data_IF_819144334333
#
_entry.id   IF_819144334333
#
_cell.length_a   1.000
_cell.length_b   1.000
_cell.length_c   1.000
_cell.angle_alpha   90.00
_cell.angle_beta   90.00
_cell.angle_gamma   90.00
#
_symmetry.space_group_name_H-M   'P 1'
#
loop_
_entity.id
_entity.type
_entity.pdbx_description
1 polymer ?
#
# COMPACT_ATOMS: atom_id res chain seq x y z
N UNK A 1 -0.27 -9.96 -10.29
CA UNK A 1 0.89 -10.65 -9.76
C UNK A 1 0.68 -11.92 -9.95
N UNK A 2 0.30 -12.96 -10.44
CA UNK A 2 0.74 -14.62 -10.16
C UNK A 2 1.47 -14.55 -11.71
N UNK A 3 1.86 -13.84 -13.00
CA UNK A 3 2.87 -13.54 -13.63
C UNK A 3 4.11 -12.92 -13.38
N UNK A 4 4.06 -12.28 -12.70
CA UNK A 4 4.70 -11.03 -12.37
C UNK A 4 5.63 -11.86 -11.25
N UNK A 5 5.17 -12.66 -10.43
CA UNK A 5 6.35 -13.39 -9.55
C UNK A 5 7.07 -15.03 -10.02
N UNK A 6 6.79 -14.98 -11.18
CA UNK A 6 7.46 -16.04 -11.64
C UNK A 6 9.24 -15.79 -12.54
N UNK A 7 9.42 -14.44 -12.43
CA UNK A 7 10.04 -13.62 -12.98
C UNK A 7 11.53 -13.70 -12.17
N UNK A 8 13.01 -13.97 -12.57
CA UNK A 8 13.94 -14.00 -11.67
C UNK A 8 14.40 -12.95 -10.76
N UNK A 9 14.75 -13.46 -9.22
CA UNK A 9 14.53 -11.94 -8.37
C UNK A 9 15.89 -11.09 -8.51
N UNK A 10 15.52 -10.14 -8.56
CA UNK A 10 16.50 -9.10 -8.40
C UNK A 10 17.12 -8.79 -6.99
N UNK A 11 17.97 -8.39 -6.72
CA UNK A 11 18.65 -7.85 -5.28
C UNK A 11 18.03 -6.50 -5.28
N UNK A 12 16.83 -6.38 -4.65
CA UNK A 12 16.01 -5.03 -4.14
C UNK A 12 16.73 -4.22 -3.56
N UNK A 13 18.24 -4.06 -2.80
CA UNK A 13 18.93 -3.48 -2.05
C UNK A 13 19.69 -2.91 -3.91
N UNK A 14 20.03 -3.58 -4.37
CA UNK A 14 20.92 -2.97 -5.70
C UNK A 14 20.12 -2.44 -6.36
N UNK A 15 19.13 -2.83 -6.46
CA UNK A 15 18.06 -2.40 -7.55
C UNK A 15 17.17 -0.67 -7.41
N UNK A 16 16.87 -0.54 -5.91
CA UNK A 16 16.90 0.37 -5.29
C UNK A 16 17.48 1.31 -4.66
N UNK A 17 19.02 0.82 -4.79
CA UNK A 17 20.31 2.40 -3.83
C UNK A 17 19.93 3.20 -4.95
N UNK A 18 20.05 4.31 -4.38
CA UNK A 18 20.40 5.44 -4.75
C UNK A 18 18.95 6.09 -5.85
N UNK A 19 17.76 5.58 -5.76
CA UNK A 19 16.50 5.96 -5.72
C UNK A 19 16.04 6.87 -4.89
N UNK A 20 15.44 7.40 -4.88
CA UNK A 20 14.51 8.54 -4.15
C UNK A 20 15.49 9.26 -2.91
N UNK A 21 14.31 9.34 -2.19
CA UNK A 21 15.26 9.90 -1.31
C UNK A 21 15.13 9.78 0.43
N UNK A 22 15.93 10.57 1.38
CA UNK A 22 15.79 10.26 2.73
C UNK A 22 16.54 8.97 3.10
N UNK A 23 16.64 8.10 4.22
CA UNK A 23 17.86 7.68 4.82
C UNK A 23 17.38 6.07 4.24
N UNK A 24 18.32 5.29 3.07
CA UNK A 24 18.42 4.22 2.91
C UNK A 24 18.27 3.31 4.03
N UNK A 25 18.41 1.67 4.00
CA UNK A 25 18.20 0.89 4.43
C UNK A 25 18.16 -0.61 3.95
N UNK A 26 19.00 -1.21 4.61
CA UNK A 26 18.66 -2.66 4.16
C UNK A 26 17.68 -3.81 3.86
N UNK A 27 16.91 -3.46 3.22
CA UNK A 27 15.56 -4.46 2.50
C UNK A 27 15.32 -5.79 2.75
N UNK A 28 16.49 -6.32 3.42
CA UNK A 28 16.48 -8.11 3.53
C UNK A 28 16.28 -8.05 5.45
N UNK A 29 15.84 -7.05 6.10
CA UNK A 29 15.70 -6.98 7.67
C UNK A 29 14.08 -6.34 7.22
N UNK A 30 13.50 -6.39 8.58
CA UNK A 30 12.14 -6.09 8.80
C UNK A 30 11.85 -4.29 8.27
N UNK A 31 10.67 -4.21 7.58
CA UNK A 31 10.46 -3.03 7.05
C UNK A 31 9.10 -2.57 7.16
N UNK A 32 8.41 -1.56 6.94
CA UNK A 32 7.39 -1.22 6.54
C UNK A 32 6.94 -0.09 5.27
N UNK A 33 5.90 -0.44 4.84
CA UNK A 33 5.75 0.01 3.62
C UNK A 33 4.54 1.17 4.20
N UNK A 34 4.35 2.75 3.77
CA UNK A 34 3.24 3.74 3.73
C UNK A 34 3.09 3.80 1.81
N UNK A 35 1.65 3.80 2.02
CA UNK A 35 0.97 4.08 0.71
C UNK A 35 -0.17 4.83 1.15
N UNK A 36 -0.32 6.25 1.20
CA UNK A 36 -1.67 6.99 1.14
C UNK A 36 -2.06 7.88 0.25
N UNK A 37 -2.78 8.25 0.10
CA UNK A 37 -3.34 8.85 -0.82
C UNK A 37 -4.55 10.06 -0.40
N UNK A 38 -4.78 10.94 -0.84
CA UNK A 38 -5.72 11.70 -0.85
C UNK A 38 -7.26 11.29 -0.54
N UNK A 39 -8.48 11.23 -0.15
CA UNK A 39 -9.91 11.12 -0.22
C UNK A 39 -10.44 12.66 -0.81
N UNK A 40 -10.95 12.59 -2.53
CA UNK A 40 -11.51 13.37 -2.56
C UNK A 40 -12.65 14.32 -2.14
N UNK A 41 -13.69 13.47 -0.90
CA UNK A 41 -14.67 14.30 -0.06
C UNK A 41 -13.78 14.77 0.82
N UNK A 42 -12.53 14.99 1.17
CA UNK A 42 -11.98 14.79 2.60
C UNK A 42 -10.49 15.25 2.25
N UNK A 43 -10.23 15.97 1.15
CA UNK A 43 -9.37 16.44 0.46
C UNK A 43 -8.22 17.85 1.31
N UNK A 44 -9.18 18.26 2.01
CA UNK A 44 -8.59 19.42 2.80
C UNK A 44 -7.49 19.21 4.03
N UNK A 45 -8.35 17.89 4.40
CA UNK A 45 -7.25 17.22 5.66
C UNK A 45 -6.27 16.46 5.28
N UNK A 46 -5.52 16.01 4.10
CA UNK A 46 -4.92 14.97 3.45
C UNK A 46 -3.76 15.41 3.92
N UNK A 47 -3.09 17.02 4.53
CA UNK A 47 -1.76 16.88 5.17
C UNK A 47 -1.88 16.42 6.40
N UNK A 48 -3.20 16.64 7.22
CA UNK A 48 -3.10 16.24 8.34
C UNK A 48 -2.95 14.88 8.79
N UNK A 49 -3.98 14.16 7.98
CA UNK A 49 -3.90 12.70 7.93
C UNK A 49 -2.47 11.77 7.37
N UNK A 50 -1.98 12.18 6.52
CA UNK A 50 -0.78 12.11 6.08
C UNK A 50 0.59 12.10 7.10
N UNK A 51 0.50 13.03 7.88
CA UNK A 51 1.34 13.45 9.24
C UNK A 51 1.07 12.83 10.60
N UNK A 52 -0.37 12.51 10.48
CA UNK A 52 -1.04 11.36 11.84
C UNK A 52 -0.27 9.74 11.74
N UNK A 53 -0.49 9.63 10.17
CA UNK A 53 0.44 8.32 9.89
C UNK A 53 1.76 8.02 10.09
N UNK A 54 2.34 8.94 9.44
CA UNK A 54 3.60 9.48 9.75
C UNK A 54 4.58 8.70 11.11
N UNK A 55 3.77 10.06 11.93
CA UNK A 55 3.66 9.75 13.79
C UNK A 55 3.64 8.73 13.91
N UNK A 56 2.71 8.12 13.75
CA UNK A 56 2.65 6.89 14.52
C UNK A 56 2.86 5.75 14.31
N UNK A 57 3.62 5.82 12.94
CA UNK A 57 4.80 4.40 12.47
C UNK A 57 5.94 4.39 13.20
N UNK A 58 6.74 6.04 12.91
CA UNK A 58 7.44 6.44 13.92
C UNK A 58 8.02 5.88 14.97
N UNK A 59 6.54 6.05 15.72
CA UNK A 59 6.57 5.27 17.59
C UNK A 59 7.50 4.12 17.09
N UNK A 60 7.61 3.03 16.02
CA UNK A 60 7.80 1.37 16.26
C UNK A 60 9.34 1.71 16.08
N UNK A 61 10.36 2.65 15.50
CA UNK A 61 11.03 2.39 15.02
C UNK A 61 11.87 1.50 13.79
N UNK A 62 11.00 0.97 13.17
CA UNK A 62 10.95 0.13 11.97
C UNK A 62 11.60 1.02 10.69
N UNK A 63 12.58 0.75 9.94
CA UNK A 63 13.14 1.46 8.67
C UNK A 63 11.15 0.72 7.99
N UNK A 64 11.38 2.36 7.62
CA UNK A 64 9.72 2.51 6.50
C UNK A 64 10.17 2.88 5.45
N UNK A 65 9.52 2.52 4.01
CA UNK A 65 9.57 3.09 2.98
C UNK A 65 8.06 3.62 2.55
N UNK A 66 7.89 5.00 2.21
CA UNK A 66 6.91 5.89 1.80
C UNK A 66 7.06 6.11 0.56
N UNK A 67 6.14 5.74 -0.15
CA UNK A 67 5.66 6.20 -2.02
C UNK A 67 4.83 7.31 -1.84
N UNK A 68 5.50 8.15 -2.69
CA UNK A 68 4.82 9.57 -2.98
C UNK A 68 3.46 9.44 -2.88
N UNK A 69 2.61 10.38 -3.46
CA UNK A 69 1.26 10.25 -3.73
C UNK A 69 0.90 9.86 -5.34
N UNK A 70 0.05 9.63 -5.70
CA UNK A 70 -0.48 9.87 -7.37
C UNK A 70 -0.65 11.25 -7.37
N UNK A 71 -1.34 11.58 -8.89
CA UNK A 71 -1.84 12.85 -9.37
C UNK A 71 -3.32 12.67 -8.85
N UNK A 72 -3.50 12.24 -8.32
CA UNK A 72 -4.91 12.72 -7.51
C UNK A 72 -5.60 14.06 -7.01
N UNK A 73 -6.73 14.11 -6.85
CA UNK A 73 -6.92 15.91 -6.23
C UNK A 73 -6.62 15.47 -4.65
N UNK A 74 -6.05 16.35 -4.25
CA UNK A 74 -5.57 16.91 -2.70
C UNK A 74 -4.13 15.99 -2.88
N UNK A 75 -3.53 15.34 -3.40
CA UNK A 75 -1.76 15.12 -3.66
C UNK A 75 -0.67 15.43 -3.09
N UNK A 76 -1.39 17.30 -3.82
CA UNK A 76 -0.12 18.04 -3.27
C UNK A 76 0.08 18.44 -2.01
N UNK A 77 -1.51 18.51 -1.18
CA UNK A 77 -1.58 18.47 0.58
C UNK A 77 -0.61 17.47 0.85
N UNK A 78 -0.72 15.93 0.64
CA UNK A 78 -0.22 14.72 0.75
C UNK A 78 1.47 15.32 0.44
N UNK A 79 1.73 15.53 -0.45
CA UNK A 79 2.98 15.57 -0.58
C UNK A 79 4.14 16.81 0.10
N UNK A 80 2.79 17.99 0.72
CA UNK A 80 3.55 18.72 1.91
C UNK A 80 3.69 18.43 3.06
N UNK A 81 2.97 17.45 3.24
CA UNK A 81 2.37 16.40 4.65
C UNK A 81 4.13 16.29 4.76
N UNK A 82 4.67 15.07 3.46
CA UNK A 82 5.54 14.11 3.68
C UNK A 82 6.90 14.87 3.50
N UNK A 83 6.88 16.11 2.83
CA UNK A 83 8.36 17.59 2.75
C UNK A 83 8.43 17.74 4.24
N UNK A 84 7.39 18.29 4.77
CA UNK A 84 7.29 18.43 6.43
C UNK A 84 7.71 17.71 7.72
N UNK A 85 7.31 16.35 7.21
CA UNK A 85 7.98 15.40 7.90
C UNK A 85 9.24 15.09 7.87
N UNK A 86 9.80 14.64 6.57
CA UNK A 86 10.72 14.48 6.57
C UNK A 86 11.71 15.56 7.07
N UNK A 87 11.63 16.51 6.73
CA UNK A 87 12.92 17.91 7.45
C UNK A 87 12.69 18.11 8.80
N UNK A 88 11.70 17.78 9.35
CA UNK A 88 11.75 17.56 10.66
C UNK A 88 12.57 16.32 11.46
N UNK A 89 12.04 15.10 10.73
CA UNK A 89 12.54 14.13 11.27
C UNK A 89 13.52 13.47 10.34
N UNK A 90 14.60 13.78 9.74
CA UNK A 90 15.58 13.21 8.92
C UNK A 90 16.77 12.02 9.51
N UNK A 91 16.83 12.19 10.86
CA UNK A 91 17.18 11.10 11.53
C UNK A 91 16.37 9.69 11.74
N UNK A 92 14.86 10.00 11.14
CA UNK A 92 14.15 8.59 11.11
C UNK A 92 15.07 7.72 10.42
N UNK A 93 14.74 6.72 10.00
CA UNK A 93 14.86 5.55 9.32
C UNK A 93 13.78 5.12 7.69
N UNK A 94 13.36 6.73 7.60
CA UNK A 94 12.31 7.00 6.50
C UNK A 94 13.10 7.24 4.85
N UNK A 95 12.78 6.31 3.91
CA UNK A 95 13.25 6.11 2.48
C UNK A 95 11.83 6.44 1.75
N UNK A 96 12.06 7.84 1.23
CA UNK A 96 10.69 7.97 0.24
C UNK A 96 11.03 7.72 -1.44
N UNK A 97 10.22 6.86 -1.81
CA UNK A 97 10.17 6.49 -3.44
C UNK A 97 9.09 7.36 -4.28
N UNK A 98 9.04 7.55 -5.31
CA UNK A 98 8.47 7.84 -6.37
C UNK A 98 7.38 6.66 -7.03
N UNK A 99 8.03 5.90 -8.05
CA UNK A 99 7.27 5.04 -8.83
C UNK A 99 8.01 4.37 -9.09
N UNK A 100 7.93 2.75 -8.49
CA UNK A 100 9.09 1.37 -8.84
C UNK A 100 8.38 0.45 -9.85
N UNK A 101 8.74 -0.06 -11.15
CA UNK A 101 7.96 -1.33 -11.77
C UNK A 101 7.66 -2.02 -10.83
N UNK A 102 6.57 -2.00 -11.56
CA UNK A 102 5.62 -3.47 -10.84
C UNK A 102 6.35 -4.68 -10.54
N UNK A 103 6.43 -4.88 -11.11
CA UNK A 103 7.70 -6.33 -10.40
C UNK A 103 8.41 -6.00 -9.50
N UNK A 104 8.77 -4.96 -9.54
CA UNK A 104 10.13 -4.66 -7.94
C UNK A 104 8.92 -4.55 -7.13
N UNK A 105 8.24 -3.54 -7.17
CA UNK A 105 7.21 -3.38 -6.10
C UNK A 105 6.28 -4.61 -5.72
N UNK A 106 5.99 -5.79 -6.78
CA UNK A 106 5.42 -6.98 -5.75
C UNK A 106 6.17 -7.69 -4.97
N UNK A 107 7.78 -7.93 -5.26
CA UNK A 107 9.11 -8.52 -4.57
C UNK A 107 9.16 -7.64 -3.44
N UNK A 108 9.23 -6.38 -3.15
CA UNK A 108 9.33 -5.21 -2.29
C UNK A 108 7.82 -5.50 -0.95
N UNK A 109 6.80 -5.79 -1.90
CA UNK A 109 5.79 -6.07 -0.65
C UNK A 109 5.73 -7.33 -0.04
N UNK A 110 6.37 -8.65 -0.93
CA UNK A 110 6.41 -9.95 0.10
C UNK A 110 7.32 -9.64 1.15
N UNK A 111 8.42 -8.86 0.76
CA UNK A 111 9.26 -8.90 2.15
C UNK A 111 8.99 -7.70 3.44
N UNK A 112 7.84 -7.01 2.97
CA UNK A 112 7.61 -5.96 3.87
C UNK A 112 6.92 -6.46 5.20
N UNK A 113 7.06 -6.32 6.05
CA UNK A 113 6.66 -6.62 7.46
C UNK A 113 4.65 -6.22 7.30
N UNK A 114 4.52 -4.96 7.00
CA UNK A 114 3.02 -4.22 7.07
C UNK A 114 3.06 -3.68 5.90
N UNK A 115 2.10 -3.19 5.58
CA UNK A 115 1.63 -1.78 4.42
C UNK A 115 0.69 -1.40 5.53
N UNK A 116 0.83 0.13 5.42
CA UNK A 116 -0.11 0.85 6.13
C UNK A 116 -0.81 2.37 5.30
N UNK A 117 -1.55 2.65 5.21
CA UNK A 117 -2.24 3.59 4.73
C UNK A 117 -4.03 2.99 3.85
N UNK A 118 -3.75 3.99 2.53
CA UNK A 118 -5.26 3.65 2.00
C UNK A 118 -5.21 3.44 0.87
N UNK A 119 -3.80 2.61 0.17
CA UNK A 119 -3.85 2.35 -1.04
C UNK A 119 -4.82 1.06 -1.38
N UNK A 120 -5.19 0.90 -2.78
CA UNK A 120 -6.05 -0.79 -2.68
C UNK A 120 -5.25 -1.82 -3.10
N UNK A 121 -4.09 -1.63 -3.10
CA UNK A 121 -2.82 -2.27 -3.04
C UNK A 121 -2.56 -3.18 -1.84
N UNK A 122 -3.10 -2.41 -0.60
CA UNK A 122 -3.28 -3.00 0.64
C UNK A 122 -4.68 -4.31 0.71
N UNK A 123 -5.63 -4.06 0.01
CA UNK A 123 -6.55 -4.80 0.15
C UNK A 123 -6.99 -5.79 -1.13
N UNK A 124 -5.95 -5.55 -2.09
CA UNK A 124 -5.70 -6.34 -3.27
C UNK A 124 -4.43 -7.48 -3.62
N UNK A 125 -3.23 -6.39 -3.66
CA UNK A 125 -2.37 -7.52 -3.79
C UNK A 125 -1.69 -7.83 -2.34
N UNK A 126 -1.91 -6.62 -1.21
CA UNK A 126 -1.51 -7.44 0.25
C UNK A 126 -2.18 -8.38 0.62
N UNK A 127 -3.44 -8.82 0.21
CA UNK A 127 -4.55 -9.86 0.81
C UNK A 127 -3.96 -10.96 -0.38
N UNK A 128 -3.62 -10.99 -1.45
CA UNK A 128 -3.33 -12.36 -2.82
C UNK A 128 -1.78 -12.86 -1.87
N UNK A 129 -0.60 -12.01 -1.25
CA UNK A 129 0.52 -12.25 -1.39
C UNK A 129 0.35 -12.72 -0.09
N UNK A 130 -0.89 -12.29 1.01
CA UNK A 130 -0.90 -12.87 2.69
C UNK A 130 0.07 -11.44 3.34
N UNK A 131 0.23 -10.51 3.22
CA UNK A 131 0.78 -9.47 4.17
C UNK A 131 -0.08 -8.49 4.99
N UNK A 132 0.02 -8.35 6.31
CA UNK A 132 -0.50 -7.60 6.86
C UNK A 132 -1.04 -6.21 6.47
N UNK A 133 -2.15 -6.00 6.45
CA UNK A 133 -2.58 -4.48 5.77
C UNK A 133 -3.40 -3.20 6.78
N UNK A 134 -2.72 -2.17 7.54
CA UNK A 134 -3.72 -1.03 7.87
C UNK A 134 -4.00 -0.29 6.71
N UNK A 135 -5.60 -0.87 7.05
CA UNK A 135 -6.30 0.50 6.58
C UNK A 135 -6.60 1.37 7.34
N UNK A 136 -6.03 2.71 6.50
CA UNK A 136 -6.29 4.09 7.36
C UNK A 136 -7.24 4.98 6.73
N UNK A 137 -7.96 5.50 7.17
CA UNK A 137 -9.35 6.02 7.07
C UNK A 137 -10.25 5.72 6.33
N UNK A 138 -11.12 6.48 5.45
CA UNK A 138 -12.49 5.90 4.57
C UNK A 138 -12.44 5.62 3.02
N UNK A 139 -11.31 5.38 2.32
CA UNK A 139 -10.89 5.68 1.03
C UNK A 139 -11.30 4.38 0.79
N UNK A 140 -11.21 3.50 1.42
CA UNK A 140 -11.09 2.00 1.31
C UNK A 140 -12.75 1.25 1.73
N UNK A 141 -13.54 1.90 2.24
CA UNK A 141 -14.99 2.06 3.25
C UNK A 141 -15.65 0.36 2.77
N UNK A 142 -15.84 0.76 1.65
CA UNK A 142 -16.98 0.25 0.95
C UNK A 142 -16.64 -1.23 0.15
N UNK A 143 -15.19 -1.53 -0.02
CA UNK A 143 -14.53 -2.78 -0.30
C UNK A 143 -14.68 -4.00 0.66
N UNK A 144 -14.93 -4.90 -0.15
CA UNK A 144 -14.09 -6.25 0.38
C UNK A 144 -13.09 -6.06 1.06
N UNK A 145 -12.90 -7.32 1.96
CA UNK A 145 -11.16 -6.92 2.76
C UNK A 145 -10.69 -8.50 2.42
N UNK A 146 -10.01 -8.87 2.89
CA UNK A 146 -9.52 -10.06 3.25
C UNK A 146 -8.99 -10.06 4.90
N UNK A 147 -8.79 -11.20 5.44
CA UNK A 147 -7.92 -11.29 6.63
C UNK A 147 -7.24 -10.60 6.87
N UNK A 148 -6.25 -10.11 6.09
CA UNK A 148 -4.77 -9.40 5.94
C UNK A 148 -5.35 -8.00 6.60
N UNK A 149 -6.36 -7.32 6.63
CA UNK A 149 -6.90 -6.37 7.00
C UNK A 149 -7.37 -5.84 8.04
N UNK A 150 -6.68 -4.53 8.57
CA UNK A 150 -7.03 -4.58 9.64
C UNK A 150 -6.97 -2.48 9.75
N UNK A 151 -8.75 -1.95 9.64
CA UNK A 151 -9.19 -1.11 9.63
C UNK A 151 -8.33 0.04 11.33
N UNK A 152 -8.43 1.23 10.68
CA UNK A 152 -7.96 2.13 11.62
C UNK A 152 -8.61 3.81 11.02
N UNK A 153 -9.11 4.54 12.27
CA UNK A 153 -9.31 6.07 12.32
C UNK A 153 -7.94 6.88 11.22
N UNK A 154 -7.83 7.83 10.58
CA UNK A 154 -6.96 8.80 10.68
C UNK A 154 -6.06 9.47 12.55
N UNK A 155 -6.42 8.82 13.44
CA UNK A 155 -6.19 9.06 14.87
C UNK A 155 -4.66 8.46 14.53
N UNK A 156 -3.70 8.86 15.25
CA UNK A 156 -2.70 8.43 15.02
C UNK A 156 -2.62 7.32 16.57
N UNK A 157 -3.26 7.35 17.82
CA UNK A 157 -3.73 5.93 18.63
C UNK A 157 -3.87 5.29 17.90
N UNK A 158 -5.12 5.16 17.21
CA UNK A 158 -5.58 4.08 16.79
C UNK A 158 -5.15 3.45 15.46
N UNK A 159 -4.42 3.87 14.59
CA UNK A 159 -3.12 3.52 13.78
C UNK A 159 -2.16 2.89 14.53
N UNK A 160 -1.72 3.17 15.70
CA UNK A 160 -0.30 2.20 15.97
C UNK A 160 -0.86 1.24 16.81
N UNK A 161 -2.06 1.54 17.29
CA UNK A 161 -2.71 0.11 17.73
C UNK A 161 -3.09 -0.95 16.59
N UNK A 162 -3.75 -0.57 15.25
CA UNK A 162 -3.69 -1.05 14.63
C UNK A 162 -2.64 -1.88 13.98
N UNK A 163 -1.15 -0.93 13.94
CA UNK A 163 0.19 -1.50 13.43
C UNK A 163 0.21 -2.62 14.24
N UNK A 164 0.35 -2.78 15.73
CA UNK A 164 0.61 -3.58 16.89
C UNK A 164 0.03 -4.84 16.46
N UNK A 165 -0.90 -4.77 15.96
CA UNK A 165 -2.39 -6.26 15.67
C UNK A 165 -1.64 -6.65 14.48
N UNK A 166 -1.73 -5.48 13.62
CA UNK A 166 -0.79 -6.28 12.16
C UNK A 166 0.52 -6.75 12.12
N UNK A 167 1.39 -6.28 13.30
CA UNK A 167 2.94 -7.19 13.16
C UNK A 167 2.78 -8.11 13.24
N UNK A 168 1.72 -8.61 14.31
CA UNK A 168 1.48 -10.24 15.26
C UNK A 168 0.87 -10.93 14.03
N UNK A 169 -0.14 -10.64 13.02
CA UNK A 169 -0.96 -11.25 12.36
C UNK A 169 -0.07 -12.15 11.16
N UNK A 170 -0.49 -13.17 10.80
CA UNK A 170 0.04 -14.09 9.81
C UNK A 170 -0.87 -14.03 8.96
N UNK A 171 -1.67 -13.61 8.26
CA UNK A 171 -2.58 -14.00 7.39
C UNK A 171 -2.50 -14.77 6.37
N UNK A 172 -3.34 -15.84 5.89
CA UNK A 172 -3.22 -16.69 4.83
C UNK A 172 -3.59 -15.88 3.58
N UNK A 173 -2.71 -16.34 2.50
CA UNK A 173 -3.33 -15.80 0.84
C UNK A 173 -4.69 -15.94 0.80
N UNK A 174 -5.28 -14.45 0.30
CA UNK A 174 -6.77 -15.02 -0.17
C UNK A 174 -7.05 -14.32 -1.89
N UNK A 175 -7.67 -15.39 -2.44
CA UNK A 175 -8.29 -14.98 -3.67
C UNK A 175 -9.63 -14.45 -3.77
N UNK A 176 -9.95 -13.43 -2.62
CA UNK A 176 -11.50 -12.78 -2.53
C UNK A 176 -11.25 -11.65 -3.88
N UNK A 177 -10.08 -11.38 -4.92
CA UNK A 177 -10.35 -10.61 -5.68
C UNK A 177 -9.67 -11.53 -7.24
N UNK A 178 -10.01 -12.33 -6.77
CA UNK A 178 -9.89 -13.66 -8.42
C UNK A 178 -9.06 -13.83 -7.86
N UNK A 179 -8.21 -15.37 -9.21
CA UNK A 179 -7.25 -15.77 -9.50
C UNK A 179 -6.07 -15.94 -10.30
N UNK A 180 -6.67 -14.64 -11.68
CA UNK A 180 -5.87 -14.68 -12.58
C UNK A 180 -6.58 -14.77 -13.72
N UNK A 181 -7.91 -15.34 -13.54
CA UNK A 181 -8.42 -16.24 -14.93
C UNK A 181 -9.91 -15.21 -15.20
N UNK A 182 -9.68 -14.50 -14.70
CA UNK A 182 -11.24 -13.50 -15.16
C UNK A 182 -11.08 -13.06 -16.87
N UNK A 183 -10.49 -12.74 -17.63
CA UNK A 183 -10.53 -13.05 -18.95
C UNK A 183 -11.39 -14.08 -19.34
N UNK A 184 -10.20 -15.14 -19.39
CA UNK A 184 -10.89 -16.75 -19.32
C UNK A 184 -12.56 -16.97 -19.31
N UNK A 185 -12.57 -16.52 -18.13
CA UNK A 185 -14.33 -16.02 -17.45
C UNK A 185 -15.44 -15.43 -18.26
N UNK A 186 -14.71 -14.06 -18.34
CA UNK A 186 -15.34 -13.43 -19.47
C UNK A 186 -15.92 -14.00 -20.70
N UNK A 187 -15.11 -14.37 -21.58
CA UNK A 187 -14.97 -14.88 -23.22
C UNK A 187 -15.88 -16.00 -22.68
N UNK A 188 -15.92 -16.90 -22.04
CA UNK A 188 -16.60 -17.97 -21.84
C UNK A 188 -17.77 -17.76 -21.31
N UNK A 189 -18.57 -16.29 -20.66
CA UNK A 189 -20.04 -16.08 -20.72
C UNK A 189 -20.45 -14.95 -22.09
N UNK A 190 -19.44 -14.53 -22.62
CA UNK A 190 -19.59 -13.46 -24.06
C UNK A 190 -19.72 -14.60 -25.36
N UNK A 191 -19.12 -15.88 -25.36
CA UNK A 191 -19.78 -16.46 -26.29
C UNK A 191 -21.17 -17.22 -26.19
N UNK A 192 -21.53 -17.36 -24.70
CA UNK A 192 -22.71 -17.72 -24.77
C UNK A 192 -23.93 -17.10 -25.17
N UNK A 193 -23.70 -15.68 -25.23
CA UNK A 193 -24.46 -14.41 -25.49
C UNK A 193 -24.51 -14.21 -26.42
N UNK A 194 -25.86 -15.11 -27.27
CA UNK A 194 -26.37 -14.98 -28.95
C UNK A 194 -26.66 -13.55 -29.34
N UNK A 195 -27.90 -13.21 -28.56
CA UNK A 195 -28.28 -11.62 -28.58
C UNK A 195 -28.06 -10.39 -27.50
N UNK A 196 -27.78 -9.46 -28.09
CA UNK A 196 -26.98 -8.60 -26.58
C UNK A 196 -28.27 -7.25 -27.09
N UNK A 197 -29.56 -7.47 -27.17
CA UNK A 197 -30.60 -6.59 -27.24
C UNK A 197 -29.84 -5.03 -26.70
N UNK A 198 -29.67 -4.00 -27.29
CA UNK A 198 -28.91 -3.19 -26.67
C UNK A 198 -30.56 -2.18 -26.83
N UNK A 199 -31.45 -1.95 -25.78
CA UNK A 199 -32.56 -0.89 -25.83
C UNK A 199 -31.90 -0.29 -25.53
N UNK A 200 -32.04 1.35 -26.66
CA UNK A 200 -31.69 2.69 -26.48
C UNK A 200 -31.96 3.35 -25.20
#
# INVERSE_FOLDING_TARGET
VKKTLTKKRSDLNKVLTGLGVGREFNLNKDFLIIMQYSVTTEYEDSKKQILNTLKAVANFNIPTLVFWPNSDAGSNLISKGIRTWREKNFEKKFWFLKNLPTETFYELLKKAKCMVGNSSSGIRECSYLGIPFVNVGTRQKNREKGQNTINASNNPKDISKAIKKALKLKPKKSKIYGEGNAAKKIVKVLEKIRHINLQK
#
